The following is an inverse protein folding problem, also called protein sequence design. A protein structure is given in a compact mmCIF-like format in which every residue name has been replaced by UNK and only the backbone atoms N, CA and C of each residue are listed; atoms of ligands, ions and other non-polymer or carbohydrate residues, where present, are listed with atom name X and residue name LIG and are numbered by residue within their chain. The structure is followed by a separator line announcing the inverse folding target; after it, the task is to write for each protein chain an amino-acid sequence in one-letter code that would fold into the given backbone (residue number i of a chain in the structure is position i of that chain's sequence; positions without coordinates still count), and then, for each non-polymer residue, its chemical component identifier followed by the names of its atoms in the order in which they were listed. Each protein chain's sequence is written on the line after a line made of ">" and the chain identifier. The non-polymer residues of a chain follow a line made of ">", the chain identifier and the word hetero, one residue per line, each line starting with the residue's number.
data_IF_699679349772
#
_entry.id   IF_699679349772
#
_cell.length_a   1.000
_cell.length_b   1.000
_cell.length_c   1.000
_cell.angle_alpha   90.00
_cell.angle_beta   90.00
_cell.angle_gamma   90.00
#
_symmetry.space_group_name_H-M   'P 1'
#
loop_
_entity.id
_entity.type
_entity.pdbx_description
1 polymer ?
#
# COMPACT_ATOMS: atom_id res chain seq x y z
N UNK A 1 -14.85 -14.72 -1.39
CA UNK A 1 -15.11 -13.94 -0.14
C UNK A 1 -16.66 -13.20 -0.42
N UNK A 2 -17.14 -12.52 0.49
CA UNK A 2 -18.34 -11.74 0.23
C UNK A 2 -17.54 -10.54 -1.38
N UNK A 3 -18.39 -9.92 -2.44
CA UNK A 3 -18.09 -9.01 -3.36
C UNK A 3 -17.13 -7.75 -2.82
N UNK A 4 -18.40 -7.07 -1.92
CA UNK A 4 -17.47 -5.61 -0.77
C UNK A 4 -16.15 -6.08 -0.11
N UNK A 5 -16.07 -7.18 0.47
CA UNK A 5 -14.52 -7.40 1.51
C UNK A 5 -13.82 -7.63 0.23
N UNK A 6 -14.25 -8.14 -0.82
CA UNK A 6 -12.78 -8.83 -1.75
C UNK A 6 -12.58 -7.50 -2.81
N UNK A 7 -13.36 -6.43 -2.80
CA UNK A 7 -13.13 -5.07 -3.47
C UNK A 7 -11.92 -4.60 -2.33
N UNK A 8 -12.75 -4.01 -1.39
CA UNK A 8 -12.32 -3.09 -0.31
C UNK A 8 -10.80 -3.75 0.04
N UNK A 9 -10.69 -4.93 0.65
CA UNK A 9 -9.56 -5.64 1.05
C UNK A 9 -8.47 -5.50 0.00
N UNK A 10 -8.82 -6.01 -0.97
CA UNK A 10 -7.72 -5.85 -2.13
C UNK A 10 -6.85 -4.56 -2.24
N UNK A 11 -8.04 -3.77 -2.74
CA UNK A 11 -7.82 -2.34 -3.20
C UNK A 11 -6.82 -1.86 -1.71
N UNK A 12 -7.48 -1.54 -0.82
CA UNK A 12 -6.47 -1.03 0.19
C UNK A 12 -5.56 -1.78 0.80
N UNK A 13 -5.61 -2.73 0.87
CA UNK A 13 -4.23 -3.85 1.27
C UNK A 13 -3.44 -3.33 -0.13
N UNK A 14 -3.22 -3.54 -1.07
CA UNK A 14 -2.64 -3.52 -2.56
C UNK A 14 -1.85 -1.55 -2.53
N UNK A 15 -3.03 -0.77 -2.53
CA UNK A 15 -2.74 0.23 -2.07
C UNK A 15 -1.93 0.97 -1.23
N UNK A 16 -2.34 0.78 -0.34
CA UNK A 16 -1.74 1.00 1.21
C UNK A 16 0.15 0.43 0.92
N UNK A 17 -0.11 -0.43 0.36
CA UNK A 17 2.01 -1.44 0.36
C UNK A 17 2.43 -0.32 -0.07
N UNK A 18 1.76 -0.54 -1.49
CA UNK A 18 2.86 0.48 -2.79
C UNK A 18 2.96 1.61 -2.34
N UNK A 19 1.90 2.83 -1.99
CA UNK A 19 1.83 4.04 -1.52
C UNK A 19 3.26 3.87 -0.44
N UNK A 20 2.76 3.25 0.90
CA UNK A 20 3.72 3.26 2.08
C UNK A 20 4.86 2.78 1.56
N UNK A 21 5.51 2.03 1.02
CA UNK A 21 6.67 1.42 0.51
C UNK A 21 7.73 2.56 -0.32
N UNK A 22 6.78 3.00 -1.17
CA UNK A 22 7.23 3.69 -2.14
C UNK A 22 7.79 5.54 -1.33
N UNK A 23 6.85 5.89 -0.48
CA UNK A 23 6.98 7.03 0.48
C UNK A 23 8.27 6.89 1.05
N UNK A 24 8.38 5.38 2.03
CA UNK A 24 9.46 5.09 2.46
C UNK A 24 10.84 5.43 1.81
N UNK A 25 11.12 4.81 0.78
CA UNK A 25 11.89 4.61 -0.20
C UNK A 25 12.67 6.13 -0.44
N UNK A 26 11.49 6.21 -1.02
CA UNK A 26 11.69 7.91 -1.47
C UNK A 26 12.15 9.28 -0.12
N UNK A 27 11.71 9.27 0.76
CA UNK A 27 12.09 10.20 1.97
C UNK A 27 13.14 9.88 2.63
N UNK A 28 13.66 8.53 2.55
CA UNK A 28 14.69 7.64 3.19
C UNK A 28 15.86 8.31 2.09
N UNK A 29 15.52 8.10 0.79
CA UNK A 29 16.97 8.68 -0.21
C UNK A 29 17.35 9.88 -0.22
N UNK A 30 15.82 10.96 0.20
CA UNK A 30 15.99 11.99 -0.26
C UNK A 30 16.31 13.01 1.40
N UNK A 31 16.24 12.32 2.64
CA UNK A 31 16.19 13.30 3.73
C UNK A 31 17.51 12.14 5.05
N UNK A 32 17.40 11.02 4.43
CA UNK A 32 17.95 9.96 5.82
C UNK A 32 17.30 10.01 7.50
N UNK A 33 16.29 10.60 6.89
CA UNK A 33 15.73 11.36 8.79
C UNK A 33 14.73 10.22 8.89
N UNK A 34 14.79 9.34 9.96
CA UNK A 34 13.90 9.06 10.26
C UNK A 34 12.48 9.75 10.99
N UNK A 35 12.86 10.83 11.55
CA UNK A 35 11.35 11.47 11.96
C UNK A 35 10.74 11.85 10.67
N UNK A 36 11.24 11.99 9.89
CA UNK A 36 10.62 12.58 8.62
C UNK A 36 9.89 11.14 7.83
N UNK A 37 10.36 10.04 7.92
CA UNK A 37 9.81 9.14 7.16
C UNK A 37 8.69 8.53 8.09
N UNK A 38 8.57 8.98 9.53
CA UNK A 38 7.60 8.47 10.37
C UNK A 38 6.36 9.35 10.01
N UNK A 39 6.83 10.47 10.18
CA UNK A 39 5.93 11.52 9.87
C UNK A 39 5.42 11.79 8.61
N UNK A 40 5.95 11.27 7.49
CA UNK A 40 5.51 10.51 6.44
C UNK A 40 4.18 9.83 6.49
N UNK A 41 4.74 8.36 7.03
CA UNK A 41 3.90 7.45 6.41
C UNK A 41 2.71 7.82 7.87
N UNK A 42 2.59 8.23 8.40
CA UNK A 42 1.38 8.21 10.10
C UNK A 42 0.56 9.19 9.03
N UNK A 43 1.25 10.57 8.01
CA UNK A 43 0.12 11.72 7.62
C UNK A 43 -0.20 10.55 6.29
N UNK A 44 0.34 10.03 6.03
CA UNK A 44 -0.38 9.71 4.41
C UNK A 44 -1.19 8.32 4.81
N UNK A 45 -0.87 7.54 6.12
CA UNK A 45 -1.66 6.11 5.99
C UNK A 45 -3.10 6.86 6.77
N UNK A 46 -3.12 7.84 7.20
CA UNK A 46 -4.70 8.27 7.65
C UNK A 46 -4.96 8.90 6.66
N UNK A 47 -4.49 10.36 5.45
CA UNK A 47 -5.30 10.61 4.53
C UNK A 47 -5.57 9.72 3.47
N UNK A 48 -4.60 9.09 2.98
CA UNK A 48 -4.53 8.67 1.85
C UNK A 48 -5.92 7.10 2.35
N UNK A 49 -5.78 6.80 3.44
CA UNK A 49 -7.00 5.61 3.76
C UNK A 49 -8.10 6.26 3.79
N UNK A 50 -8.45 7.82 4.18
CA UNK A 50 -9.62 8.22 3.92
C UNK A 50 -10.14 8.96 2.85
N UNK A 51 -8.96 9.09 1.95
CA UNK A 51 -9.31 9.65 0.50
C UNK A 51 -9.67 8.04 -0.63
N UNK A 52 -8.68 7.26 -0.33
CA UNK A 52 -9.25 5.54 -0.80
C UNK A 52 -10.72 4.85 -0.41
N UNK A 53 -10.60 5.74 0.68
CA UNK A 53 -12.22 4.58 0.94
C UNK A 53 -13.55 5.55 0.48
N UNK A 54 -13.11 7.45 0.56
CA UNK A 54 -14.22 7.64 -0.13
C UNK A 54 -14.43 7.64 -1.67
N UNK A 55 -13.02 7.12 -2.26
CA UNK A 55 -13.17 6.89 -3.55
C UNK A 55 -13.52 5.87 -4.03
N UNK A 56 -13.93 4.47 -2.62
CA UNK A 56 -14.07 3.61 -3.21
C UNK A 56 -15.89 3.48 -2.97
N UNK A 57 -16.02 4.07 -2.09
CA UNK A 57 -17.33 4.45 -2.11
C UNK A 57 -18.48 5.06 -2.78
N UNK A 58 -17.83 6.24 -3.77
CA UNK A 58 -18.43 7.06 -4.78
C UNK A 58 -18.39 5.81 -6.12
N UNK A 59 -17.39 5.33 -6.32
CA UNK A 59 -17.07 4.49 -7.31
C UNK A 59 -17.99 3.23 -7.14
N UNK A 60 -18.42 2.17 -6.04
CA UNK A 60 -20.01 1.65 -5.91
C UNK A 60 -20.91 2.28 -6.04
N UNK A 61 -21.38 3.79 -5.22
CA UNK A 61 -22.25 4.48 -5.65
C UNK A 61 -22.70 4.28 -6.74
N UNK A 62 -21.59 4.94 -7.65
CA UNK A 62 -21.74 5.89 -9.31
C UNK A 62 -22.15 4.35 -10.18
N UNK A 63 -22.14 3.01 -9.59
CA UNK A 63 -22.30 1.92 -10.17
C UNK A 63 -24.63 1.59 -10.34
N UNK A 64 -24.48 2.22 -9.08
CA UNK A 64 -26.28 2.59 -9.23
C UNK A 64 -26.84 0.84 -9.10
N UNK A 65 -25.39 -0.42 -9.05
CA UNK A 65 -26.03 -1.63 -8.67
C UNK A 65 -25.92 -1.96 -7.56
N UNK A 66 -25.40 -1.80 -6.82
CA UNK A 66 -25.56 -2.53 -5.09
C UNK A 66 -26.16 -1.51 -4.59
N UNK A 67 -26.70 -2.43 -3.22
CA UNK A 67 -27.51 -1.62 -2.45
C UNK A 67 -26.65 -1.10 -1.32
N UNK A 68 -26.90 -0.14 -0.89
CA UNK A 68 -26.18 1.49 -0.35
C UNK A 68 -25.22 0.84 0.91
N UNK A 69 -26.13 -0.45 1.98
CA UNK A 69 -25.18 -1.34 2.79
C UNK A 69 -23.91 -1.75 2.58
N UNK A 70 -23.77 -2.69 1.16
CA UNK A 70 -22.67 -2.92 0.32
C UNK A 70 -21.91 -1.93 -0.03
N UNK A 71 -22.38 -0.59 -0.79
CA UNK A 71 -21.53 0.48 -1.10
C UNK A 71 -20.55 0.73 0.64
N UNK A 72 -21.37 1.30 1.72
CA UNK A 72 -20.85 1.43 3.00
C UNK A 72 -19.93 0.46 3.36
N UNK A 73 -19.96 -1.08 2.92
CA UNK A 73 -19.02 -2.31 3.15
C UNK A 73 -17.95 -2.11 2.55
N UNK A 74 -17.93 -1.94 1.46
CA UNK A 74 -16.66 -1.67 0.39
C UNK A 74 -15.64 -0.80 0.77
N UNK A 75 -16.18 0.57 1.07
CA UNK A 75 -15.50 1.34 1.50
C UNK A 75 -14.94 1.45 3.05
N UNK A 76 -15.73 0.67 3.80
CA UNK A 76 -14.93 0.48 5.40
C UNK A 76 -13.97 -0.29 5.22
N UNK A 77 -13.97 -1.51 4.38
CA UNK A 77 -12.82 -2.56 4.63
C UNK A 77 -11.63 -1.66 3.39
N UNK A 78 -11.77 -0.94 2.45
CA UNK A 78 -10.75 -0.58 1.70
C UNK A 78 -10.13 0.71 2.97
N UNK A 79 -10.77 1.68 4.07
CA UNK A 79 -10.21 2.27 4.96
C UNK A 79 -9.66 1.61 6.08
N UNK A 80 -9.84 0.11 6.55
CA UNK A 80 -9.42 -0.68 7.71
C UNK A 80 -8.14 -1.32 6.97
N UNK A 81 -8.35 -2.03 5.60
CA UNK A 81 -7.12 -2.98 4.95
C UNK A 81 -6.04 -1.72 5.09
N UNK A 82 -6.51 -0.57 4.57
CA UNK A 82 -5.22 0.86 4.20
C UNK A 82 -4.77 1.16 4.81
N UNK A 83 -5.47 1.45 5.94
CA UNK A 83 -4.75 1.84 7.41
C UNK A 83 -4.02 0.92 8.00
N UNK A 84 -4.47 -0.51 8.26
CA UNK A 84 -3.67 -1.33 8.84
C UNK A 84 -2.29 -1.86 8.30
N UNK A 85 -2.52 -2.13 6.78
CA UNK A 85 -1.09 -2.53 6.05
C UNK A 85 -0.41 -1.17 5.76
N UNK A 86 -0.33 -0.18 5.98
CA UNK A 86 0.35 1.18 6.05
C UNK A 86 0.93 1.15 7.40
N UNK A 87 0.39 1.05 8.34
CA UNK A 87 0.70 0.88 9.87
C UNK A 87 1.41 -0.31 10.11
N UNK A 88 1.40 -1.01 9.65
CA UNK A 88 1.82 -2.22 9.33
C UNK A 88 3.62 -1.81 9.66
N UNK A 89 4.21 -0.76 8.26
CA UNK A 89 5.54 -0.49 8.09
C UNK A 89 5.99 0.81 9.12
N UNK A 90 5.05 0.69 10.50
CA UNK A 90 5.51 1.66 11.45
C UNK A 90 6.45 0.29 12.19
N UNK A 91 6.29 -0.87 12.35
CA UNK A 91 7.20 -1.86 13.13
C UNK A 91 8.67 -2.22 12.75
N UNK A 92 9.08 -1.99 11.34
CA UNK A 92 10.50 -2.26 11.22
C UNK A 92 11.26 -0.93 11.57
N UNK A 93 10.13 0.40 11.37
CA UNK A 93 11.26 1.79 11.46
C UNK A 93 11.41 1.86 12.78
N UNK A 94 9.95 1.25 13.48
CA UNK A 94 10.44 2.01 14.76
C UNK A 94 11.35 0.88 15.79
N UNK A 95 11.20 -0.38 15.16
CA UNK A 95 12.33 -1.77 15.88
C UNK A 95 13.87 -1.64 15.70
N UNK A 96 14.03 -1.59 14.47
CA UNK A 96 15.50 -1.23 13.39
C UNK A 96 16.07 -0.65 13.15
N UNK A 97 17.56 -0.37 13.30
CA UNK A 97 18.41 0.85 12.46
C UNK A 97 17.90 1.15 11.41
N UNK A 98 17.77 2.86 10.90
CA UNK A 98 17.28 2.81 9.36
C UNK A 98 17.88 2.69 8.82
N UNK A 99 19.02 2.02 7.84
CA UNK A 99 19.45 1.13 6.54
C UNK A 99 19.02 0.00 7.10
N UNK A 100 18.55 -0.99 7.90
CA UNK A 100 18.57 -2.10 8.38
C UNK A 100 16.39 -2.21 8.22
N UNK A 101 15.84 -0.83 8.89
CA UNK A 101 14.60 -0.79 8.95
C UNK A 101 13.78 -0.64 7.36
N UNK A 102 14.83 0.31 6.55
CA UNK A 102 14.20 0.35 5.04
C UNK A 102 14.46 -1.41 4.15
N UNK A 103 15.40 -1.92 4.78
CA UNK A 103 15.56 -3.09 3.35
C UNK A 103 14.59 -3.95 4.51
N UNK A 104 14.21 -4.21 5.78
CA UNK A 104 13.10 -4.86 6.04
C UNK A 104 12.08 -4.35 5.80
N UNK A 105 11.64 -2.91 5.59
CA UNK A 105 10.11 -2.99 5.29
C UNK A 105 10.15 -3.06 4.00
N UNK A 106 10.91 -2.99 3.16
CA UNK A 106 11.45 -3.36 1.27
C UNK A 106 10.81 -4.98 1.02
N UNK A 107 11.07 -6.03 2.01
CA UNK A 107 11.44 -7.22 2.19
C UNK A 107 9.99 -7.56 3.08
N UNK A 108 9.42 -6.78 3.66
CA UNK A 108 7.88 -6.88 3.97
C UNK A 108 6.68 -6.89 3.13
N UNK A 109 6.67 -5.33 2.66
CA UNK A 109 5.88 -4.95 1.49
C UNK A 109 6.06 -6.48 -0.07
N UNK A 110 7.20 -6.37 0.27
CA UNK A 110 7.20 -7.37 -1.12
C UNK A 110 6.29 -8.93 -0.85
N UNK A 111 6.79 -9.50 0.43
CA UNK A 111 6.47 -10.39 0.91
C UNK A 111 4.78 -10.20 1.07
N UNK A 112 4.27 -9.05 1.68
CA UNK A 112 2.76 -8.85 1.54
C UNK A 112 1.98 -8.90 0.44
N UNK A 113 2.71 -8.33 -0.47
CA UNK A 113 2.20 -8.67 -2.20
C UNK A 113 1.95 -9.80 -2.43
N UNK A 114 3.10 -10.33 -2.38
CA UNK A 114 3.41 -12.15 -2.65
C UNK A 114 2.40 -12.93 -2.29
N UNK A 115 1.68 -12.60 -1.25
CA UNK A 115 1.46 -13.35 -0.37
C UNK A 115 -0.40 -12.89 -0.98
N UNK A 116 -0.40 -11.51 -1.08
CA UNK A 116 -1.89 -11.21 -1.68
C UNK A 116 -2.05 -11.51 -2.92
N UNK A 117 -1.11 -11.44 -3.92
CA UNK A 117 -1.37 -12.00 -5.17
C UNK A 117 -1.59 -12.96 -5.70
N UNK A 118 -0.41 -14.17 -4.40
CA UNK A 118 -0.92 -15.88 -4.48
C UNK A 118 -2.43 -16.05 -3.94
N UNK A 119 -2.96 -15.23 -3.22
CA UNK A 119 -4.88 -15.60 -2.96
C UNK A 119 -5.24 -15.69 -3.82
N UNK A 120 -5.17 -13.80 -4.51
CA UNK A 120 -5.96 -13.76 -5.51
C UNK A 120 -6.10 -14.36 -6.98
N UNK A 121 -4.70 -15.07 -7.01
CA UNK A 121 -4.82 -15.91 -8.15
C UNK A 121 -5.34 -17.58 -8.12
N UNK A 122 -5.06 -17.81 -6.99
CA UNK A 122 -5.49 -18.97 -6.58
C UNK A 122 -7.11 -18.76 -6.01
N UNK A 123 -7.56 -18.10 -6.22
CA UNK A 123 -9.01 -17.70 -6.01
C UNK A 123 -9.78 -17.82 -7.41
N UNK A 124 -8.79 -16.88 -8.20
CA UNK A 124 -9.21 -16.89 -9.70
C UNK A 124 -9.16 -17.68 -10.71
N UNK A 125 -8.36 -19.20 -10.11
CA UNK A 125 -8.21 -20.33 -10.87
C UNK A 125 -7.09 -19.84 -11.90
N UNK A 126 -6.13 -19.00 -11.37
CA UNK A 126 -5.48 -18.33 -12.51
C UNK A 126 -3.62 -18.74 -12.40
N UNK A 127 -2.95 -18.75 -13.64
CA UNK A 127 -1.68 -19.48 -12.98
C UNK A 127 -0.55 -18.20 -12.06
N UNK A 128 -0.75 -18.59 -10.69
CA UNK A 128 -0.37 -17.95 -9.52
C UNK A 128 0.77 -16.98 -10.18
N UNK A 129 2.01 -17.86 -10.44
CA UNK A 129 3.41 -17.43 -10.69
C UNK A 129 3.31 -16.11 -11.84
N UNK A 130 2.07 -16.19 -12.39
CA UNK A 130 2.14 -14.97 -13.58
C UNK A 130 1.77 -13.65 -12.80
N UNK A 131 0.60 -13.85 -11.80
CA UNK A 131 -0.17 -12.56 -11.14
C UNK A 131 1.14 -12.13 -10.19
N UNK A 132 1.92 -12.60 -9.87
CA UNK A 132 2.69 -12.53 -8.82
C UNK A 132 3.89 -11.42 -9.32
N UNK A 133 4.31 -12.17 -10.16
CA UNK A 133 5.37 -11.47 -10.86
C UNK A 133 5.36 -10.23 -11.68
N UNK A 134 3.65 -9.82 -12.09
CA UNK A 134 3.25 -8.53 -12.75
C UNK A 134 3.28 -7.80 -11.38
N UNK A 135 2.49 -8.06 -10.06
CA UNK A 135 2.73 -6.94 -9.19
C UNK A 135 4.22 -6.83 -8.07
N UNK A 136 5.07 -7.74 -8.31
CA UNK A 136 6.02 -7.22 -7.88
C UNK A 136 7.16 -6.87 -8.98
N UNK A 137 6.91 -6.94 -10.29
CA UNK A 137 7.50 -5.71 -11.18
C UNK A 137 6.90 -4.36 -11.15
N UNK A 138 5.63 -4.09 -10.99
CA UNK A 138 4.60 -2.85 -10.62
C UNK A 138 5.77 -2.46 -9.03
N UNK A 139 5.63 -3.01 -7.98
CA UNK A 139 6.31 -2.87 -7.02
C UNK A 139 7.66 -2.44 -6.91
N UNK A 140 8.52 -2.80 -7.40
CA UNK A 140 9.51 -2.79 -7.97
C UNK A 140 9.81 -1.42 -8.44
N UNK A 141 8.87 -1.35 -9.83
CA UNK A 141 9.28 0.35 -10.46
C UNK A 141 8.72 1.13 -9.65
N UNK A 142 7.93 1.12 -8.56
CA UNK A 142 7.36 2.28 -7.66
C UNK A 142 8.54 2.65 -7.01
N UNK A 143 9.01 2.06 -6.40
CA UNK A 143 10.57 1.34 -5.19
C UNK A 143 11.43 2.45 -5.94
N UNK A 144 11.87 2.27 -7.43
CA UNK A 144 12.68 2.75 -8.06
C UNK A 144 12.53 4.07 -8.55
N UNK A 145 11.25 4.27 -8.62
CA UNK A 145 10.97 5.82 -9.33
C UNK A 145 10.97 6.61 -7.93
N UNK A 146 10.22 6.49 -7.12
CA UNK A 146 10.58 6.92 -5.93
C UNK A 146 11.59 7.37 -5.34
N UNK A 147 12.49 6.54 -5.19
CA UNK A 147 14.45 6.45 -4.76
C UNK A 147 15.06 7.50 -5.79
N UNK A 148 14.56 7.15 -6.92
CA UNK A 148 15.42 8.16 -7.93
C UNK A 148 14.55 10.32 -7.83
N UNK A 149 13.02 9.84 -7.08
CA UNK A 149 12.75 11.13 -7.20
C UNK A 149 13.33 11.90 -5.65
N UNK A 150 13.34 11.04 -4.56
CA UNK A 150 14.17 11.67 -3.32
C UNK A 150 15.41 12.08 -3.54
N UNK A 151 16.57 11.15 -4.42
CA UNK A 151 17.67 11.53 -4.50
C UNK A 151 17.84 13.22 -5.17
N UNK A 152 16.72 13.74 -6.20
CA UNK A 152 16.54 14.53 -7.66
C UNK A 152 16.08 15.61 -6.40
N UNK A 153 15.17 15.06 -5.40
CA UNK A 153 14.72 16.27 -4.14
C UNK A 153 16.15 16.77 -3.46
N UNK A 154 16.77 15.82 -3.16
CA UNK A 154 18.39 15.96 -2.23
C UNK A 154 19.34 16.66 -2.71
N UNK A 155 19.13 17.02 -3.91
CA UNK A 155 20.04 18.31 -4.98
C UNK A 155 19.35 19.32 -4.68
N UNK A 156 18.52 19.52 -3.66
CA UNK A 156 17.72 21.33 -4.11
C UNK A 156 17.76 21.29 -2.58
N UNK A 157 18.24 20.78 -1.31
CA UNK A 157 18.10 20.54 0.25
C UNK A 157 19.36 19.91 0.93
#
# INVERSE_FOLDING_TARGET
>A
MRIPVRKGVGFGLTSGIITTLGLIVGLHSGTHSRPVILGGVLVIAVADALSDSMAMHVSEESEAAHPVREVWESAAYTFASKLVFALSFLVPILLLDLPLAILASVGWGLFLITLFSAYIAWEAGVKVYKVILEHIIIAIAVVLATHYVGDLVALYT
#
